data_IF_956091375489
#
_entry.id   IF_956091375489
#
_cell.length_a   1.000
_cell.length_b   1.000
_cell.length_c   1.000
_cell.angle_alpha   90.00
_cell.angle_beta   90.00
_cell.angle_gamma   90.00
#
_symmetry.space_group_name_H-M   'P 1'
#
loop_
_entity.id
_entity.type
_entity.pdbx_description
1 polymer ?
#
# COMPACT_ATOMS: atom_id res chain seq x y z
N UNK A 1 -9.87 -24.63 -16.54
CA UNK A 1 -10.27 -23.12 -15.95
C UNK A 1 -8.69 -22.32 -16.19
N UNK A 2 -8.85 -20.92 -16.42
CA UNK A 2 -8.13 -19.77 -16.61
C UNK A 2 -7.69 -19.91 -15.07
N UNK A 3 -6.21 -19.70 -15.18
CA UNK A 3 -5.38 -19.22 -13.83
C UNK A 3 -5.38 -18.08 -13.60
N UNK A 4 -7.07 -17.86 -12.78
CA UNK A 4 -6.83 -16.50 -12.12
C UNK A 4 -5.89 -16.22 -11.32
N UNK A 5 -4.97 -15.11 -11.71
CA UNK A 5 -3.72 -14.93 -10.49
C UNK A 5 -4.65 -13.57 -10.22
N UNK A 6 -4.52 -13.25 -8.83
CA UNK A 6 -4.90 -12.34 -7.94
C UNK A 6 -3.79 -11.28 -7.54
N UNK A 7 -3.70 -10.35 -7.60
CA UNK A 7 -2.31 -9.45 -6.99
C UNK A 7 -2.88 -8.48 -5.96
N UNK A 8 -2.84 -8.97 -4.78
CA UNK A 8 -3.21 -8.15 -3.54
C UNK A 8 -1.89 -7.46 -3.21
N UNK A 9 -1.95 -5.97 -3.00
CA UNK A 9 -1.19 -4.64 -2.27
C UNK A 9 -1.49 -4.46 -0.79
N UNK A 10 -0.71 -4.67 -0.22
CA UNK A 10 -1.23 -4.45 1.43
C UNK A 10 -0.28 -3.47 1.62
N UNK A 11 -0.78 -2.39 2.44
CA UNK A 11 -0.29 -1.13 3.35
C UNK A 11 -0.48 -1.59 4.44
N UNK A 12 0.32 -1.66 5.46
CA UNK A 12 0.41 -2.67 6.77
C UNK A 12 -0.29 -1.67 7.64
N UNK A 13 -0.67 -0.07 7.38
CA UNK A 13 -0.93 0.58 8.58
C UNK A 13 -2.18 0.11 9.88
N UNK A 14 -2.52 0.62 10.50
CA UNK A 14 -3.56 1.09 11.11
C UNK A 14 -4.60 1.55 10.18
N UNK A 15 -4.46 2.52 9.64
CA UNK A 15 -5.20 2.63 8.73
C UNK A 15 -5.30 2.39 7.38
N UNK A 16 -4.07 1.56 6.89
CA UNK A 16 -3.94 0.73 5.85
C UNK A 16 -5.22 0.06 4.90
N UNK A 17 -4.79 -0.06 3.99
CA UNK A 17 -5.34 -1.35 3.19
C UNK A 17 -5.24 -2.38 2.43
N UNK A 18 -6.06 -3.41 2.06
CA UNK A 18 -5.46 -4.41 1.34
C UNK A 18 -6.20 -4.38 -0.05
N UNK A 19 -5.67 -4.39 -1.44
CA UNK A 19 -6.11 -4.21 -2.34
C UNK A 19 -6.27 -5.41 -3.29
N UNK A 20 -7.08 -5.74 -3.83
CA UNK A 20 -7.27 -6.94 -4.90
C UNK A 20 -7.03 -6.46 -6.11
N UNK A 21 -6.69 -7.19 -7.03
CA UNK A 21 -6.28 -6.78 -8.68
C UNK A 21 -6.69 -7.92 -9.40
N UNK A 22 -7.76 -7.92 -9.40
CA UNK A 22 -8.91 -9.55 -10.53
C UNK A 22 -9.28 -9.27 -11.52
N UNK A 23 -8.45 -9.54 -12.59
CA UNK A 23 -9.33 -8.94 -14.32
C UNK A 23 -8.99 -8.03 -14.39
N UNK A 24 -8.49 -7.05 -13.80
CA UNK A 24 -8.82 -5.56 -14.03
C UNK A 24 -9.61 -4.54 -13.27
N UNK A 25 -10.33 -5.68 -12.39
CA UNK A 25 -11.11 -5.03 -11.42
C UNK A 25 -10.29 -4.74 -10.29
N UNK A 26 -11.08 -3.94 -9.20
CA UNK A 26 -10.20 -3.74 -8.22
C UNK A 26 -11.37 -4.02 -7.00
N UNK A 27 -10.90 -3.87 -5.67
CA UNK A 27 -11.28 -4.67 -4.70
C UNK A 27 -10.58 -4.01 -3.57
N UNK A 28 -10.86 -3.16 -2.24
CA UNK A 28 -10.60 -2.68 -1.48
C UNK A 28 -11.07 -2.88 -0.14
N UNK A 29 -10.74 -2.78 0.68
CA UNK A 29 -10.56 -3.53 1.87
C UNK A 29 -10.03 -2.39 3.23
N UNK A 30 -10.80 -1.97 4.01
CA UNK A 30 -10.27 -1.23 4.83
C UNK A 30 -9.28 -1.60 6.23
N UNK A 31 -8.45 -1.86 7.01
CA UNK A 31 -7.75 -2.49 7.93
C UNK A 31 -8.80 -2.04 9.16
N UNK A 32 -8.51 -0.68 8.79
CA UNK A 32 -9.37 0.20 10.07
C UNK A 32 -10.50 -0.07 10.32
N UNK A 33 -12.10 -0.50 9.21
CA UNK A 33 -12.84 -1.00 9.33
C UNK A 33 -13.27 -2.15 9.60
N UNK A 34 -11.91 -3.49 10.00
CA UNK A 34 -12.34 -4.60 9.90
C UNK A 34 -11.57 -5.28 10.73
N UNK A 35 -11.77 -6.22 11.46
CA UNK A 35 -11.31 -7.45 12.76
C UNK A 35 -10.74 -8.33 12.07
N UNK A 36 -9.75 -8.84 12.75
CA UNK A 36 -9.01 -10.07 12.48
C UNK A 36 -9.35 -10.94 11.73
N UNK A 37 -10.82 -11.37 12.26
CA UNK A 37 -11.71 -12.48 11.92
C UNK A 37 -12.23 -12.02 10.28
N UNK A 38 -12.98 -10.96 10.10
CA UNK A 38 -13.03 -10.80 8.71
C UNK A 38 -12.24 -10.16 7.38
N UNK A 39 -10.71 -9.70 8.04
CA UNK A 39 -9.93 -9.90 7.35
C UNK A 39 -9.33 -11.21 6.74
N UNK A 40 -9.40 -12.22 7.99
CA UNK A 40 -9.16 -13.97 7.62
C UNK A 40 -10.33 -14.27 6.28
N UNK A 41 -11.79 -13.88 6.59
CA UNK A 41 -12.93 -14.06 5.59
C UNK A 41 -12.44 -13.50 4.67
N UNK A 42 -11.85 -12.36 4.30
CA UNK A 42 -11.71 -11.96 3.04
C UNK A 42 -10.32 -12.65 2.21
N UNK A 43 -9.33 -12.33 2.88
CA UNK A 43 -8.52 -13.79 2.35
C UNK A 43 -8.47 -14.95 2.23
N UNK A 44 -9.48 -15.53 2.63
CA UNK A 44 -10.26 -17.15 2.60
C UNK A 44 -10.86 -17.37 1.14
N UNK A 45 -11.95 -16.01 0.71
CA UNK A 45 -12.90 -15.88 0.16
C UNK A 45 -12.01 -15.24 -1.24
N UNK A 46 -10.58 -14.78 -1.13
CA UNK A 46 -10.04 -14.02 -2.32
C UNK A 46 -9.18 -15.16 -3.04
N UNK A 47 -8.64 -16.51 -1.79
CA UNK A 47 -7.94 -17.55 -2.56
C UNK A 47 -8.77 -18.51 -2.99
N UNK A 48 -10.13 -18.65 -2.87
CA UNK A 48 -11.15 -19.62 -3.28
C UNK A 48 -11.35 -18.76 -4.86
N UNK A 49 -11.09 -17.69 -5.25
CA UNK A 49 -11.68 -17.05 -6.22
C UNK A 49 -10.11 -17.29 -7.28
N UNK A 50 -9.44 -17.96 -6.72
CA UNK A 50 -8.07 -18.11 -7.66
C UNK A 50 -6.91 -17.80 -7.06
N UNK A 51 -5.27 -17.73 -7.43
CA UNK A 51 -4.02 -17.79 -7.51
C UNK A 51 -3.64 -16.59 -6.76
N UNK A 52 -3.48 -16.37 -5.38
CA UNK A 52 -3.33 -14.92 -5.07
C UNK A 52 -2.06 -15.28 -4.46
N UNK A 53 -1.34 -14.16 -5.11
CA UNK A 53 -0.36 -13.96 -4.40
C UNK A 53 -0.28 -12.45 -3.55
N UNK A 54 0.69 -11.70 -2.78
CA UNK A 54 0.38 -10.29 -1.82
C UNK A 54 1.78 -9.71 -1.79
N UNK A 55 1.88 -8.58 -1.65
CA UNK A 55 2.65 -8.40 -2.31
C UNK A 55 2.40 -7.00 -0.83
N UNK A 56 3.41 -7.02 0.22
CA UNK A 56 3.09 -5.67 1.61
C UNK A 56 4.44 -5.40 1.57
N UNK A 57 3.97 -3.75 1.94
CA UNK A 57 5.13 -3.18 1.92
C UNK A 57 6.09 -3.55 3.02
N UNK A 58 7.23 -3.50 3.35
CA UNK A 58 8.00 -3.44 4.15
C UNK A 58 8.43 -2.44 5.23
N UNK A 59 8.00 -1.87 5.89
CA UNK A 59 8.09 -0.96 6.87
C UNK A 59 8.77 -1.54 7.62
N UNK A 60 9.78 -0.26 8.26
CA UNK A 60 10.81 -1.00 9.64
C UNK A 60 10.29 -0.32 10.66
N UNK A 61 10.83 -0.09 11.85
CA UNK A 61 10.32 0.72 12.94
C UNK A 61 10.98 2.17 12.89
N UNK A 62 10.55 3.34 12.32
CA UNK A 62 10.86 4.53 11.97
C UNK A 62 11.64 4.81 13.29
N UNK A 63 12.77 5.63 13.76
CA UNK A 63 14.01 5.84 14.53
C UNK A 63 12.66 6.88 15.25
N UNK A 64 12.37 7.45 16.09
CA UNK A 64 11.62 8.23 16.74
C UNK A 64 10.51 8.58 17.19
N UNK A 65 9.49 7.14 16.29
CA UNK A 65 8.61 6.93 16.81
C UNK A 65 8.04 7.03 17.86
N UNK A 66 7.05 7.33 18.25
CA UNK A 66 6.22 7.29 19.66
C UNK A 66 6.21 5.63 19.92
N UNK A 67 6.92 5.13 21.45
CA UNK A 67 6.76 3.41 21.22
C UNK A 67 4.95 2.50 21.24
N UNK A 68 4.54 3.34 21.75
CA UNK A 68 3.07 2.88 21.07
C UNK A 68 2.76 2.79 19.91
N UNK A 69 2.85 3.72 18.77
CA UNK A 69 2.85 3.55 17.74
C UNK A 69 3.71 2.59 16.92
N UNK A 70 5.10 2.57 17.16
CA UNK A 70 5.71 1.30 17.06
C UNK A 70 4.70 -0.06 16.66
N UNK A 71 4.58 -0.20 18.60
CA UNK A 71 3.89 -1.05 18.60
C UNK A 71 2.65 -1.93 18.40
N UNK A 72 1.94 -0.68 18.08
CA UNK A 72 0.43 -1.08 17.12
C UNK A 72 0.74 -1.27 15.93
N UNK A 73 1.74 -0.87 15.01
CA UNK A 73 2.27 -1.47 13.63
C UNK A 73 2.53 -2.24 13.95
N UNK A 74 3.62 -3.08 14.89
CA UNK A 74 4.28 -4.21 14.52
C UNK A 74 3.27 -5.27 14.93
N UNK A 75 2.19 -5.14 15.62
CA UNK A 75 1.07 -5.95 15.71
C UNK A 75 0.20 -6.32 14.62
N UNK A 76 -0.14 -5.40 13.81
CA UNK A 76 -0.98 -5.23 12.73
C UNK A 76 -0.57 -6.17 11.48
N UNK A 77 0.99 -5.38 11.33
CA UNK A 77 2.23 -6.22 10.62
C UNK A 77 2.18 -7.83 10.76
N UNK A 78 2.29 -7.93 12.39
CA UNK A 78 2.74 -9.17 12.42
C UNK A 78 1.34 -10.34 12.04
N UNK A 79 -0.13 -9.93 12.79
CA UNK A 79 -1.46 -10.45 12.30
C UNK A 79 -1.62 -10.36 10.78
N UNK A 80 -1.06 -9.27 9.64
CA UNK A 80 -1.06 -10.20 8.12
C UNK A 80 -0.44 -10.48 7.83
N UNK A 81 0.66 -10.74 8.22
CA UNK A 81 1.92 -11.89 8.26
C UNK A 81 0.79 -13.30 8.56
N UNK A 82 0.45 -13.61 9.39
CA UNK A 82 0.01 -14.43 10.45
C UNK A 82 -1.46 -15.18 9.28
N UNK A 83 -2.03 -14.37 9.23
CA UNK A 83 -3.36 -14.65 8.39
C UNK A 83 -2.82 -14.69 6.71
N UNK A 84 -1.82 -14.06 6.10
CA UNK A 84 -1.30 -14.74 5.32
C UNK A 84 -1.48 -16.40 4.88
N UNK A 85 0.19 -16.35 6.16
CA UNK A 85 0.56 -17.68 6.23
C UNK A 85 -0.60 -18.78 6.29
N UNK A 86 -1.28 -18.27 7.35
CA UNK A 86 -2.90 -19.34 7.47
C UNK A 86 -3.19 -19.81 6.07
N UNK A 87 -3.58 -18.80 5.80
CA UNK A 87 -4.29 -18.68 4.24
C UNK A 87 -3.67 -19.43 3.04
N UNK A 88 -2.45 -19.71 3.33
CA UNK A 88 -1.23 -20.85 2.66
C UNK A 88 -0.87 -19.60 1.50
N UNK A 89 -1.17 -18.28 1.63
CA UNK A 89 -1.08 -17.06 0.08
C UNK A 89 0.51 -16.93 0.26
N UNK A 90 0.88 -16.62 -0.44
CA UNK A 90 2.86 -16.62 -0.45
C UNK A 90 2.82 -15.11 -0.87
N UNK A 91 3.48 -14.41 0.05
CA UNK A 91 3.54 -12.81 -0.03
C UNK A 91 5.23 -12.44 -0.24
N UNK A 92 5.36 -11.20 -0.76
CA UNK A 92 6.29 -10.45 -0.96
C UNK A 92 6.82 -9.39 0.15
N UNK A 93 7.57 -9.17 1.40
CA UNK A 93 7.52 -7.75 1.44
C UNK A 93 8.84 -6.99 0.33
N UNK A 94 8.31 -5.73 0.48
CA UNK A 94 8.79 -4.76 -0.89
C UNK A 94 9.10 -3.42 -0.24
N UNK A 95 10.66 -3.37 0.01
CA UNK A 95 10.31 -1.33 0.22
C UNK A 95 9.63 -0.54 0.15
N UNK A 96 8.92 0.74 0.83
CA UNK A 96 8.55 1.72 -0.27
C UNK A 96 9.39 2.47 -1.52
N UNK A 97 10.50 2.27 -1.49
CA UNK A 97 11.82 3.14 -2.66
C UNK A 97 11.86 2.43 -4.05
N UNK A 98 11.33 0.44 -3.51
CA UNK A 98 11.84 -0.22 -4.67
C UNK A 98 10.32 -0.46 -5.45
N UNK A 99 9.13 -0.25 -5.00
CA UNK A 99 7.89 -0.04 -5.51
C UNK A 99 7.52 1.10 -6.09
N UNK A 100 7.76 1.97 -5.64
CA UNK A 100 7.85 3.47 -6.01
C UNK A 100 8.38 3.89 -7.33
N UNK A 101 10.08 3.67 -7.02
CA UNK A 101 10.78 3.83 -8.44
C UNK A 101 10.28 2.93 -9.34
N UNK A 102 9.42 2.12 -9.86
CA UNK A 102 9.08 0.88 -10.17
C UNK A 102 7.27 1.65 -11.16
N UNK A 103 6.70 2.77 -10.32
CA UNK A 103 5.66 2.71 -10.55
C UNK A 103 5.38 4.76 -11.11
N UNK A 104 6.41 5.04 -10.30
CA UNK A 104 6.45 6.81 -10.55
C UNK A 104 6.96 6.76 -11.84
N UNK A 105 6.94 7.95 -12.55
CA UNK A 105 7.17 8.66 -13.71
C UNK A 105 7.94 9.93 -13.40
N UNK A 106 8.38 10.84 -13.75
CA UNK A 106 8.75 12.37 -13.86
C UNK A 106 7.67 13.29 -14.05
N UNK A 107 6.79 12.96 -14.44
CA UNK A 107 5.43 13.79 -14.59
C UNK A 107 4.54 13.39 -13.39
N UNK A 108 4.89 12.80 -12.30
CA UNK A 108 4.23 12.05 -11.52
C UNK A 108 4.52 13.13 -10.19
N UNK A 109 5.88 13.30 -10.55
CA UNK A 109 6.82 13.77 -9.43
C UNK A 109 6.26 15.30 -8.66
N UNK A 110 5.91 14.84 -7.39
CA UNK A 110 5.59 16.48 -6.69
C UNK A 110 6.60 16.93 -5.92
N UNK A 111 7.06 18.42 -6.29
CA UNK A 111 8.71 18.41 -5.12
C UNK A 111 8.43 19.57 -4.42
N UNK A 112 8.83 19.67 -3.57
CA UNK A 112 9.33 20.43 -2.64
C UNK A 112 10.57 21.08 -2.19
N UNK A 113 10.92 22.30 -1.61
CA UNK A 113 12.19 22.41 -1.51
C UNK A 113 12.08 23.14 0.03
N UNK A 114 12.48 22.53 0.95
CA UNK A 114 12.53 23.02 2.02
C UNK A 114 14.11 23.57 2.79
N UNK A 115 13.92 24.81 3.24
CA UNK A 115 15.16 25.17 4.29
C UNK A 115 15.13 24.30 5.23
N UNK A 116 16.90 23.74 5.28
CA UNK A 116 17.26 22.84 6.62
C UNK A 116 18.57 23.99 7.13
N UNK A 117 19.02 23.85 8.53
CA UNK A 117 20.30 23.76 8.99
C UNK A 117 20.97 23.22 9.24
N UNK A 118 21.79 22.88 8.57
CA UNK A 118 23.25 22.16 8.35
C UNK A 118 24.48 22.03 9.09
N UNK A 119 24.83 21.92 9.95
CA UNK A 119 25.91 22.83 10.64
C UNK A 119 26.31 24.16 10.63
N UNK A 120 24.91 24.89 11.14
CA UNK A 120 24.66 26.17 11.43
C UNK A 120 24.46 26.80 10.28
N UNK A 121 24.29 26.30 8.99
CA UNK A 121 24.25 26.70 7.27
C UNK A 121 22.80 26.53 7.40
N UNK A 122 22.12 27.72 6.54
CA UNK A 122 20.75 27.48 5.66
C UNK A 122 21.19 26.40 4.43
N UNK A 123 20.83 25.61 4.49
CA UNK A 123 20.50 25.19 2.83
C UNK A 123 19.50 24.70 2.76
N UNK A 124 19.03 24.91 0.80
CA UNK A 124 17.85 24.26 0.59
C UNK A 124 17.45 22.51 0.11
N UNK A 125 16.74 21.87 0.84
CA UNK A 125 17.06 20.51 0.52
C UNK A 125 15.66 20.31 -0.44
N UNK A 126 15.60 19.65 -1.52
CA UNK A 126 14.75 19.08 -2.28
C UNK A 126 14.08 17.93 -1.58
N UNK A 127 12.60 17.84 -1.50
CA UNK A 127 12.15 16.61 -0.78
C UNK A 127 10.86 16.20 -1.68
N UNK A 128 10.67 14.95 -2.00
CA UNK A 128 9.39 14.35 -2.71
C UNK A 128 8.75 14.71 -2.06
N UNK A 129 7.20 14.96 -1.98
CA UNK A 129 5.86 15.05 -1.89
C UNK A 129 5.43 13.53 -2.08
N UNK A 130 5.71 12.48 -1.04
CA UNK A 130 5.28 10.70 -2.03
C UNK A 130 3.68 10.62 -2.11
N UNK A 131 3.01 11.09 -0.62
CA UNK A 131 1.67 10.87 -0.84
C UNK A 131 1.21 12.18 -2.04
N UNK A 132 1.02 12.65 -2.48
CA UNK A 132 0.75 14.05 -3.94
C UNK A 132 1.06 12.78 -5.25
N UNK A 133 2.61 12.66 -5.30
CA UNK A 133 3.46 11.58 -6.31
C UNK A 133 2.83 10.69 -5.83
N UNK A 134 2.49 9.49 -5.19
CA UNK A 134 1.55 8.36 -5.64
C UNK A 134 0.19 8.51 -5.73
N UNK A 135 -0.32 9.87 -5.33
CA UNK A 135 -1.83 10.50 -6.07
C UNK A 135 -1.85 10.27 -7.74
N UNK A 136 -0.79 11.35 -8.22
CA UNK A 136 -0.54 11.46 -9.25
C UNK A 136 -0.20 10.46 -10.31
N UNK A 137 -0.04 9.19 -9.46
CA UNK A 137 0.98 7.89 -10.62
C UNK A 137 -0.45 6.83 -10.66
N UNK A 138 -1.67 7.03 -9.16
CA UNK A 138 -2.60 6.41 -9.16
C UNK A 138 -3.72 7.34 -10.29
N UNK A 139 -3.84 8.34 -10.43
CA UNK A 139 -4.72 8.56 -11.27
C UNK A 139 -4.57 8.93 -12.80
N UNK A 140 -2.80 8.34 -13.16
CA UNK A 140 -2.58 8.30 -14.05
C UNK A 140 -2.97 6.71 -14.78
N UNK A 141 -2.35 6.02 -14.08
CA UNK A 141 -2.47 4.31 -13.81
C UNK A 141 -4.15 3.58 -13.86
N UNK A 142 -4.83 4.94 -13.41
CA UNK A 142 -6.43 4.16 -12.85
C UNK A 142 -7.31 5.71 -13.02
N UNK A 143 -7.53 5.83 -13.58
CA UNK A 143 -8.47 7.74 -13.97
C UNK A 143 -9.77 7.35 -13.64
N UNK A 144 -10.51 6.20 -13.79
CA UNK A 144 -11.68 5.49 -13.18
C UNK A 144 -11.67 5.05 -11.56
N UNK A 145 -11.02 5.24 -11.06
CA UNK A 145 -11.24 4.58 -9.77
C UNK A 145 -11.11 5.82 -8.55
N UNK A 146 -12.04 5.63 -7.84
CA UNK A 146 -12.51 6.44 -6.38
C UNK A 146 -11.30 6.23 -5.65
N UNK A 147 -10.54 7.11 -5.35
CA UNK A 147 -9.24 6.77 -3.78
C UNK A 147 -10.06 7.54 -3.00
N UNK A 148 -11.39 8.12 -2.77
CA UNK A 148 -11.54 8.09 -1.82
C UNK A 148 -11.87 7.03 -0.40
N UNK A 149 -12.14 7.28 0.78
CA UNK A 149 -12.18 5.72 1.72
C UNK A 149 -13.78 5.92 1.66
N UNK A 150 -14.77 7.06 1.48
CA UNK A 150 -15.79 7.05 0.82
C UNK A 150 -16.74 7.43 0.17
N UNK A 151 -17.48 7.33 -0.08
CA UNK A 151 -18.33 8.64 -0.87
C UNK A 151 -18.56 10.29 -0.38
N UNK A 152 -18.69 10.15 0.74
CA UNK A 152 -18.72 11.34 1.80
C UNK A 152 -17.24 11.98 2.16
N UNK A 153 -16.16 11.08 2.30
CA UNK A 153 -14.97 11.94 1.90
C UNK A 153 -14.54 12.91 1.07
N UNK A 154 -13.90 13.82 1.32
CA UNK A 154 -13.87 15.18 0.12
C UNK A 154 -12.36 14.38 -0.53
N UNK A 155 -11.21 14.30 0.09
CA UNK A 155 -10.26 14.02 -0.42
C UNK A 155 -10.21 12.39 -0.49
N UNK A 156 -8.61 11.94 -1.30
CA UNK A 156 -8.12 10.49 -1.40
C UNK A 156 -8.07 10.49 -0.47
N UNK A 157 -7.99 9.01 -0.09
CA UNK A 157 -6.97 8.45 1.23
C UNK A 157 -5.94 7.81 0.67
N UNK A 158 -4.93 8.27 1.26
CA UNK A 158 -3.50 8.18 0.50
C UNK A 158 -3.29 6.22 0.76
N UNK A 159 -3.45 5.57 2.40
CA UNK A 159 -3.52 4.33 2.12
C UNK A 159 -3.86 3.40 1.00
N UNK A 160 -5.34 3.83 0.50
CA UNK A 160 -6.00 3.38 -0.53
C UNK A 160 -5.00 3.35 -2.12
N UNK A 161 -4.44 4.49 -2.35
CA UNK A 161 -3.83 5.04 -3.17
C UNK A 161 -2.56 4.04 -3.18
N UNK A 162 -1.65 3.90 -2.22
CA UNK A 162 -0.87 3.22 -1.90
C UNK A 162 -0.72 1.79 -2.32
N UNK A 163 -1.82 1.13 -1.79
CA UNK A 163 -2.34 -0.53 -1.61
C UNK A 163 -2.44 -1.16 -2.86
N UNK A 164 -2.97 0.36 -3.50
CA UNK A 164 -3.32 -0.14 -5.28
C UNK A 164 -2.09 -0.10 -6.34
N UNK A 165 -1.30 0.96 -5.79
CA UNK A 165 -0.28 0.74 -6.36
C UNK A 165 1.08 -0.22 -5.99
N UNK A 166 1.03 -0.87 -5.02
CA UNK A 166 1.49 -2.31 -4.63
C UNK A 166 1.53 -3.38 -5.23
N UNK A 167 0.22 -3.48 -5.18
CA UNK A 167 -1.04 -4.66 -6.22
C UNK A 167 -0.24 -4.50 -7.56
N UNK A 168 -0.36 -3.14 -8.09
CA UNK A 168 -0.07 -3.20 -9.50
C UNK A 168 1.34 -3.32 -9.87
N UNK A 169 2.10 -3.00 -9.07
CA UNK A 169 3.87 -3.24 -8.93
C UNK A 169 4.01 -5.10 -8.84
N UNK A 170 2.91 -5.89 -8.32
CA UNK A 170 3.45 -6.80 -8.04
C UNK A 170 2.77 -7.86 -9.47
N UNK A 171 1.87 -7.06 -9.97
CA UNK A 171 1.24 -7.37 -11.39
C UNK A 171 2.27 -7.22 -12.43
N UNK A 172 3.11 -6.08 -12.51
CA UNK A 172 3.80 -5.88 -13.30
C UNK A 172 5.03 -6.83 -13.33
N UNK A 173 5.65 -6.88 -12.16
CA UNK A 173 6.87 -7.82 -11.62
C UNK A 173 6.37 -9.44 -11.70
N UNK A 174 4.97 -9.91 -12.17
CA UNK A 174 4.39 -10.71 -12.47
C UNK A 174 4.67 -11.73 -11.03
N UNK A 175 4.96 -11.41 -10.02
CA UNK A 175 5.66 -12.01 -8.82
C UNK A 175 4.42 -13.28 -8.51
#
# INVERSE_FOLDING_TARGET
MENNKIYLGIDPGGKGFITAIINGEYEFYSISDLNALEINKVLASLKERGNVVAIMEDVHAIFGSAAKATFSFGEIFGLLKGLLIANTIPYHLIPPKTWQKEIWTNPDMVVAYKQVVVKGKTTTRKEVNTKATSLNAALRLFPDVDFRKTVRCKKPDDNKVDSLLIAEYGRRKNL
#
